data_IF_320120277551
#
_entry.id   IF_320120277551
#
_cell.length_a   1.000
_cell.length_b   1.000
_cell.length_c   1.000
_cell.angle_alpha   90.00
_cell.angle_beta   90.00
_cell.angle_gamma   90.00
#
_symmetry.space_group_name_H-M   'P 1'
#
loop_
_entity.id
_entity.type
_entity.pdbx_description
1 polymer ?
#
# COMPACT_ATOMS: atom_id res chain seq x y z
N UNK A 1 24.05 18.96 0.57
CA UNK A 1 23.77 18.71 1.90
C UNK A 1 25.19 17.48 2.29
N UNK A 2 25.29 17.47 3.50
CA UNK A 2 26.62 16.74 3.76
C UNK A 2 25.54 15.40 4.69
N UNK A 3 26.02 14.38 3.95
CA UNK A 3 25.98 12.96 4.06
C UNK A 3 26.38 12.65 4.95
N UNK A 4 25.62 11.94 6.04
CA UNK A 4 26.16 11.35 7.32
C UNK A 4 26.92 10.23 7.07
N UNK A 5 28.25 9.74 7.47
CA UNK A 5 28.99 8.46 7.08
C UNK A 5 28.79 7.80 8.64
N UNK A 6 28.84 6.20 8.43
CA UNK A 6 29.06 5.19 9.09
C UNK A 6 30.23 5.59 9.71
N UNK A 7 30.34 4.91 11.39
CA UNK A 7 31.17 5.16 12.41
C UNK A 7 31.81 3.90 11.96
N UNK A 8 33.66 3.38 11.97
CA UNK A 8 34.18 1.80 11.60
C UNK A 8 33.33 1.28 13.27
N UNK A 9 33.29 0.01 12.99
CA UNK A 9 32.98 -1.08 14.00
C UNK A 9 31.16 -1.47 13.84
N UNK A 10 30.90 -0.54 12.82
CA UNK A 10 29.30 -1.26 12.34
C UNK A 10 29.52 -2.69 11.92
N UNK A 11 28.82 -3.71 12.11
CA UNK A 11 29.17 -5.23 11.34
C UNK A 11 28.56 -5.03 10.37
N UNK A 12 29.75 -5.33 9.07
CA UNK A 12 29.09 -5.95 7.41
C UNK A 12 29.11 -7.44 7.47
N UNK A 13 27.98 -7.54 6.59
CA UNK A 13 27.25 -7.05 5.24
C UNK A 13 26.05 -6.46 6.58
N UNK A 14 25.65 -4.97 6.34
CA UNK A 14 24.15 -4.83 6.29
C UNK A 14 23.30 -5.29 5.52
N UNK A 15 21.78 -5.58 6.17
CA UNK A 15 21.00 -5.73 5.09
C UNK A 15 20.21 -4.73 4.49
N UNK A 16 20.66 -4.37 3.50
CA UNK A 16 20.22 -2.94 2.87
C UNK A 16 19.01 -3.18 2.28
N UNK A 17 18.07 -4.18 2.19
CA UNK A 17 16.82 -4.10 1.81
C UNK A 17 15.93 -3.52 2.81
N UNK A 18 16.44 -4.02 4.45
CA UNK A 18 16.02 -3.81 5.52
C UNK A 18 16.39 -2.29 5.45
N UNK A 19 17.16 -2.10 5.05
CA UNK A 19 17.56 -0.24 5.22
C UNK A 19 16.70 0.72 4.79
N UNK A 20 16.61 -0.17 3.33
CA UNK A 20 15.56 1.01 2.39
C UNK A 20 14.32 0.67 2.76
N UNK A 21 13.36 -0.35 3.40
CA UNK A 21 12.33 0.06 3.62
C UNK A 21 12.56 0.68 4.99
N UNK A 22 13.46 0.57 6.17
CA UNK A 22 13.68 1.40 7.19
C UNK A 22 13.34 2.89 6.19
N UNK A 23 13.82 3.34 5.79
CA UNK A 23 13.78 4.88 4.86
C UNK A 23 12.70 5.01 4.43
N UNK A 24 11.89 4.21 3.53
CA UNK A 24 10.48 4.37 3.45
C UNK A 24 9.63 4.21 4.36
N UNK A 25 9.41 3.85 5.35
CA UNK A 25 9.21 4.17 6.31
C UNK A 25 9.56 5.34 7.46
N UNK A 26 10.33 5.84 7.02
CA UNK A 26 10.72 7.01 7.88
C UNK A 26 10.28 8.54 6.80
N UNK A 27 10.71 8.09 5.66
CA UNK A 27 10.15 9.16 4.78
C UNK A 27 8.31 9.15 4.90
N UNK A 28 7.71 8.50 5.25
CA UNK A 28 6.32 8.47 5.94
C UNK A 28 6.18 9.12 7.20
N UNK A 29 6.55 8.25 8.21
CA UNK A 29 5.97 8.77 9.67
C UNK A 29 7.30 9.33 10.46
N UNK A 30 8.49 9.81 9.55
CA UNK A 30 9.71 9.76 10.45
C UNK A 30 10.00 11.61 10.56
N UNK A 31 10.28 11.55 11.60
CA UNK A 31 10.58 13.28 12.19
C UNK A 31 12.25 12.76 12.89
N UNK A 32 12.87 14.28 12.20
CA UNK A 32 14.66 14.49 12.70
C UNK A 32 14.40 15.75 13.51
N UNK A 33 14.45 15.72 14.43
CA UNK A 33 14.45 17.40 14.63
C UNK A 33 15.67 17.62 15.92
N UNK A 34 15.98 18.86 16.16
CA UNK A 34 17.21 19.49 17.16
C UNK A 34 16.06 19.87 18.35
N UNK A 35 15.52 18.80 19.51
CA UNK A 35 15.01 19.02 20.34
C UNK A 35 15.54 19.32 21.46
N UNK A 36 15.12 20.96 22.11
CA UNK A 36 15.27 21.59 23.29
C UNK A 36 14.74 20.55 24.74
N UNK A 37 16.08 20.67 25.50
CA UNK A 37 15.48 20.12 27.00
C UNK A 37 15.23 21.45 27.78
N UNK A 38 13.98 20.85 28.70
CA UNK A 38 13.22 22.36 29.20
C UNK A 38 14.24 22.48 30.39
N UNK A 39 14.59 21.41 30.85
CA UNK A 39 15.54 21.67 31.93
C UNK A 39 16.86 22.34 31.41
N UNK A 40 17.52 22.41 30.45
CA UNK A 40 18.55 22.79 29.40
C UNK A 40 18.29 24.17 28.47
N UNK A 41 17.69 25.30 28.85
CA UNK A 41 17.35 26.09 28.09
C UNK A 41 18.59 26.80 26.72
N UNK A 42 18.64 26.43 25.73
CA UNK A 42 19.57 26.49 25.02
C UNK A 42 20.81 25.41 24.48
N UNK A 43 20.14 24.11 25.51
CA UNK A 43 20.61 22.69 24.85
C UNK A 43 19.96 22.21 24.32
N UNK A 44 20.13 21.48 22.80
CA UNK A 44 19.76 20.80 21.85
C UNK A 44 19.91 19.49 22.16
N UNK A 45 19.25 18.14 21.65
CA UNK A 45 19.89 16.99 21.35
C UNK A 45 19.14 16.71 19.87
N UNK A 46 20.00 15.65 19.12
CA UNK A 46 19.11 15.02 18.57
C UNK A 46 18.08 14.14 18.06
N UNK A 47 17.09 14.02 18.16
CA UNK A 47 16.07 13.09 18.19
C UNK A 47 15.73 13.03 17.05
N UNK A 48 15.79 11.45 16.32
CA UNK A 48 14.51 10.85 15.24
C UNK A 48 13.85 10.19 15.85
N UNK A 49 12.61 9.92 15.44
CA UNK A 49 11.91 8.98 16.06
C UNK A 49 10.73 9.12 14.80
N UNK A 50 9.87 7.99 15.20
CA UNK A 50 8.47 7.63 14.40
C UNK A 50 7.35 7.22 15.04
N UNK A 51 6.50 7.85 15.30
CA UNK A 51 5.14 7.04 15.71
C UNK A 51 4.45 6.02 14.92
N UNK A 52 3.89 5.69 15.24
CA UNK A 52 2.92 4.25 15.06
C UNK A 52 1.51 4.07 15.92
N UNK A 53 0.42 3.74 15.62
CA UNK A 53 -0.43 3.50 16.01
C UNK A 53 -1.02 1.86 16.04
N UNK A 54 -0.57 1.25 17.35
CA UNK A 54 -0.80 -0.19 17.81
C UNK A 54 -2.29 -0.78 18.65
N UNK A 55 -2.87 -0.88 18.19
CA UNK A 55 -4.68 -0.71 18.74
C UNK A 55 -4.04 -2.27 19.90
N UNK A 56 -3.27 -3.29 19.42
CA UNK A 56 -3.43 -4.34 19.85
C UNK A 56 -1.50 -4.86 20.89
N UNK A 57 -0.97 -3.41 20.57
CA UNK A 57 0.31 -3.62 21.46
C UNK A 57 1.41 -3.04 20.82
N UNK A 58 2.45 -3.27 21.07
CA UNK A 58 3.62 -2.65 20.09
C UNK A 58 3.89 -2.86 18.41
N UNK A 59 3.16 -1.87 17.62
CA UNK A 59 3.28 -2.31 16.25
C UNK A 59 4.27 -3.19 15.71
N UNK A 60 4.10 -3.99 14.80
CA UNK A 60 5.18 -4.89 14.29
C UNK A 60 6.39 -3.82 13.57
N UNK A 61 5.79 -3.24 12.54
CA UNK A 61 6.68 -2.00 12.33
C UNK A 61 7.72 -1.15 13.08
N UNK A 62 7.11 -1.40 14.11
CA UNK A 62 8.42 -0.23 14.97
C UNK A 62 9.22 -1.40 15.38
N UNK A 63 9.08 -2.59 15.94
CA UNK A 63 10.08 -3.59 16.23
C UNK A 63 10.63 -3.81 14.94
N UNK A 64 10.53 -4.05 14.04
CA UNK A 64 11.08 -4.20 12.50
C UNK A 64 12.19 -3.03 12.38
N UNK A 65 11.88 -1.78 12.45
CA UNK A 65 12.52 -0.28 12.72
C UNK A 65 13.37 -0.58 13.63
N UNK A 66 13.10 -0.98 14.65
CA UNK A 66 14.30 -0.52 15.50
C UNK A 66 15.21 -1.89 15.41
N UNK A 67 14.98 -2.79 14.68
CA UNK A 67 15.99 -4.25 14.45
C UNK A 67 17.02 -3.51 13.07
N UNK A 68 16.23 -2.49 12.19
CA UNK A 68 17.10 -1.85 10.83
C UNK A 68 18.40 -1.30 11.62
N UNK A 69 17.78 -0.35 12.74
CA UNK A 69 18.41 0.45 13.26
C UNK A 69 19.41 0.03 14.56
N UNK A 70 19.81 -1.64 13.90
CA UNK A 70 20.45 -2.06 14.61
C UNK A 70 20.81 -2.21 16.23
N UNK A 71 19.56 -2.20 17.02
CA UNK A 71 18.59 -2.37 18.01
C UNK A 71 18.49 -1.15 18.54
N UNK A 72 18.89 -0.28 17.90
CA UNK A 72 19.43 1.23 18.88
C UNK A 72 17.64 2.01 18.88
N UNK A 73 17.27 2.98 19.86
CA UNK A 73 16.45 3.71 20.23
C UNK A 73 15.46 2.84 21.32
N UNK A 74 14.93 3.48 21.52
CA UNK A 74 13.35 2.93 22.06
C UNK A 74 11.76 2.77 21.85
N UNK A 75 11.12 2.00 21.92
CA UNK A 75 10.09 2.03 22.00
C UNK A 75 9.17 2.17 23.08
N UNK A 76 8.25 3.13 23.17
CA UNK A 76 7.45 3.52 24.38
C UNK A 76 6.30 3.87 23.52
N UNK A 77 5.25 3.75 24.56
CA UNK A 77 3.43 4.28 24.81
C UNK A 77 3.84 5.61 24.90
N UNK A 78 2.99 6.72 24.03
CA UNK A 78 3.42 8.08 24.16
C UNK A 78 2.28 8.55 25.13
N UNK A 79 0.95 8.16 24.87
CA UNK A 79 -0.21 8.08 25.53
C UNK A 79 -1.37 7.07 26.09
N UNK A 80 -2.37 7.25 26.63
CA UNK A 80 -3.36 5.96 26.79
C UNK A 80 -4.46 5.72 25.38
N UNK A 81 -4.17 6.26 24.66
CA UNK A 81 -4.49 5.93 23.54
C UNK A 81 -3.79 5.66 21.72
N UNK A 82 -3.13 3.84 22.54
CA UNK A 82 -2.33 2.99 21.84
C UNK A 82 -1.44 3.45 20.42
N UNK A 83 -1.14 5.23 20.91
CA UNK A 83 0.35 5.30 19.92
C UNK A 83 1.57 5.59 20.63
N UNK A 84 2.16 3.84 19.98
CA UNK A 84 3.67 3.92 20.40
C UNK A 84 4.27 4.69 19.47
N UNK A 85 5.99 5.18 20.33
CA UNK A 85 6.93 6.01 19.70
C UNK A 85 8.28 4.89 19.62
N UNK A 86 8.85 5.38 18.62
CA UNK A 86 10.50 4.60 18.28
C UNK A 86 11.06 6.02 18.17
N UNK A 87 11.77 5.64 19.32
CA UNK A 87 12.87 7.30 19.23
C UNK A 87 14.55 7.31 19.66
N UNK A 88 14.90 7.81 18.97
CA UNK A 88 16.41 7.72 19.54
C UNK A 88 17.08 9.03 19.80
N UNK A 89 17.90 9.66 20.94
CA UNK A 89 18.05 10.89 21.31
C UNK A 89 19.93 10.76 21.23
N UNK A 90 20.35 12.10 20.90
CA UNK A 90 21.61 12.31 21.44
C UNK A 90 22.68 11.92 19.79
N UNK A 91 23.67 12.64 19.92
CA UNK A 91 24.19 13.02 18.66
C UNK A 91 24.81 11.35 18.12
N UNK A 92 25.36 10.93 18.77
CA UNK A 92 25.82 9.43 17.98
C UNK A 92 25.09 8.76 17.44
N UNK A 93 24.21 8.04 18.24
CA UNK A 93 22.98 7.02 17.80
C UNK A 93 22.34 7.71 17.04
N UNK A 94 22.35 9.41 17.19
CA UNK A 94 20.95 9.93 15.62
C UNK A 94 21.75 10.22 14.44
N UNK A 95 22.97 10.49 14.43
CA UNK A 95 23.94 10.75 13.62
C UNK A 95 24.22 8.51 12.59
N UNK A 96 24.55 8.04 13.51
CA UNK A 96 24.35 6.41 12.97
C UNK A 96 23.00 6.39 12.52
N UNK A 97 21.94 6.43 12.96
CA UNK A 97 19.97 6.42 12.36
C UNK A 97 20.23 7.04 11.00
N UNK A 98 20.71 8.05 10.83
CA UNK A 98 20.76 8.70 9.95
C UNK A 98 21.45 8.36 8.77
N UNK A 99 22.73 8.05 8.86
CA UNK A 99 23.60 6.87 8.13
C UNK A 99 23.25 5.88 7.51
N UNK A 100 22.76 5.29 8.24
CA UNK A 100 21.88 4.05 7.66
C UNK A 100 20.72 3.94 6.95
N UNK A 101 20.23 4.94 7.17
CA UNK A 101 19.10 5.28 6.24
C UNK A 101 19.59 6.21 5.07
N UNK A 102 20.20 7.00 4.80
CA UNK A 102 21.10 8.29 4.20
C UNK A 102 20.62 7.69 2.39
N UNK A 103 20.89 6.49 2.18
CA UNK A 103 21.38 5.92 0.74
C UNK A 103 19.92 6.28 0.11
N UNK A 104 18.81 5.75 1.13
CA UNK A 104 17.50 5.78 0.40
C UNK A 104 16.30 6.62 0.77
N UNK A 105 17.20 8.07 1.83
CA UNK A 105 15.85 8.64 2.20
C UNK A 105 15.64 10.01 1.48
N UNK A 106 14.17 10.23 1.27
CA UNK A 106 13.83 11.20 0.31
C UNK A 106 14.42 12.94 0.82
N UNK A 107 14.32 13.67 0.24
CA UNK A 107 14.91 14.86 -0.25
C UNK A 107 14.25 15.50 1.01
N UNK A 108 13.07 15.75 1.32
CA UNK A 108 12.61 16.44 2.48
C UNK A 108 12.91 15.97 3.59
N UNK A 109 13.04 15.01 4.23
CA UNK A 109 13.86 13.91 5.40
C UNK A 109 15.47 14.44 5.50
N UNK A 110 15.47 14.31 4.38
CA UNK A 110 17.52 14.92 4.19
C UNK A 110 17.86 16.38 5.07
N UNK A 111 16.72 17.51 4.47
CA UNK A 111 16.89 18.60 4.20
C UNK A 111 16.01 19.01 5.87
N UNK A 112 15.56 18.35 6.76
CA UNK A 112 14.77 18.02 7.58
C UNK A 112 16.56 17.92 9.05
N UNK A 113 16.77 16.97 8.13
CA UNK A 113 18.14 16.12 8.85
C UNK A 113 19.25 17.23 9.20
N UNK A 114 19.31 17.95 7.91
CA UNK A 114 20.83 18.63 8.03
C UNK A 114 20.52 19.83 8.62
N UNK A 115 19.35 20.83 8.62
CA UNK A 115 18.66 21.36 9.35
C UNK A 115 19.19 21.47 11.48
N UNK A 116 18.74 20.19 11.44
CA UNK A 116 18.64 19.35 13.00
C UNK A 116 20.12 19.05 12.90
N UNK A 117 21.06 18.42 12.53
CA UNK A 117 22.33 17.99 12.53
C UNK A 117 22.98 20.01 12.16
N UNK A 118 22.92 20.56 11.24
CA UNK A 118 23.64 22.31 11.68
C UNK A 118 23.22 22.54 13.22
N UNK A 119 22.12 23.15 13.58
CA UNK A 119 21.56 22.82 15.26
C UNK A 119 22.24 23.03 15.63
N UNK A 120 23.31 21.43 16.16
CA UNK A 120 23.72 20.66 17.00
C UNK A 120 24.92 20.58 16.90
N UNK A 121 25.88 21.26 15.66
CA UNK A 121 27.05 21.21 15.37
C UNK A 121 27.56 22.61 15.88
N UNK A 122 26.66 23.61 15.30
CA UNK A 122 26.56 25.09 15.58
C UNK A 122 26.39 25.44 17.20
N UNK A 123 25.87 24.28 18.18
CA UNK A 123 26.33 24.14 19.73
C UNK A 123 27.32 23.82 20.04
N UNK A 124 27.82 22.86 19.60
CA UNK A 124 29.10 22.57 20.23
C UNK A 124 30.14 23.17 19.63
N UNK A 125 30.08 23.74 18.05
CA UNK A 125 31.36 24.72 18.05
C UNK A 125 31.05 25.95 19.25
N UNK A 126 29.94 26.50 19.54
CA UNK A 126 30.09 27.38 20.65
C UNK A 126 30.41 27.10 21.85
N UNK A 127 30.24 25.64 21.76
CA UNK A 127 31.26 25.01 23.56
C UNK A 127 32.46 24.64 23.62
N UNK A 128 32.93 24.92 22.10
CA UNK A 128 34.31 24.79 21.83
C UNK A 128 35.32 25.81 21.37
N UNK A 129 36.07 26.44 22.88
CA UNK A 129 36.76 27.37 22.26
C UNK A 129 37.94 26.96 22.17
N UNK A 130 38.29 25.54 22.08
CA UNK A 130 39.53 24.97 21.31
C UNK A 130 39.35 24.24 19.83
N UNK A 131 39.83 24.19 18.88
CA UNK A 131 39.87 23.01 17.79
C UNK A 131 39.88 22.00 18.15
N UNK A 132 39.47 20.68 17.85
CA UNK A 132 39.24 19.44 18.12
C UNK A 132 40.57 18.77 17.23
N UNK A 133 41.29 18.17 18.42
CA UNK A 133 42.23 16.91 18.14
C UNK A 133 41.64 16.13 16.83
N UNK A 134 40.57 15.69 16.57
CA UNK A 134 40.20 14.68 15.82
C UNK A 134 39.01 15.74 14.64
N UNK A 135 39.43 15.87 13.56
CA UNK A 135 38.72 15.59 12.17
C UNK A 135 38.04 14.54 11.79
N UNK A 136 36.54 14.56 12.21
CA UNK A 136 36.45 12.77 11.81
C UNK A 136 36.48 12.83 9.96
N UNK A 137 37.32 12.36 9.09
CA UNK A 137 37.26 12.65 8.07
C UNK A 137 36.15 12.02 7.50
N UNK A 138 35.40 12.66 6.49
CA UNK A 138 34.48 11.96 5.76
C UNK A 138 34.91 11.58 5.08
N UNK A 139 35.15 9.86 4.79
CA UNK A 139 35.59 9.09 3.70
C UNK A 139 34.25 8.57 2.78
N UNK A 140 33.97 8.82 1.69
CA UNK A 140 33.04 8.29 1.01
C UNK A 140 32.88 7.16 0.83
N UNK A 141 31.52 6.69 1.16
CA UNK A 141 31.15 4.99 0.87
C UNK A 141 31.29 5.11 -0.67
N UNK A 142 32.16 4.37 -0.99
CA UNK A 142 32.42 3.60 -2.59
C UNK A 142 31.23 2.98 -2.87
N UNK A 143 30.41 3.42 -3.91
CA UNK A 143 29.61 2.89 -4.80
C UNK A 143 29.52 1.40 -4.77
N UNK A 144 29.01 0.13 -3.90
CA UNK A 144 29.34 -1.07 -3.75
C UNK A 144 28.14 -1.39 -5.27
N UNK A 145 29.23 -2.29 -5.99
CA UNK A 145 28.35 -3.10 -7.28
C UNK A 145 27.62 -3.83 -6.18
N UNK A 146 26.20 -4.29 -7.54
CA UNK A 146 25.43 -5.79 -7.64
C UNK A 146 24.16 -5.87 -6.89
N UNK A 147 23.62 -4.82 -6.17
CA UNK A 147 22.42 -5.59 -6.05
C UNK A 147 21.68 -4.87 -6.90
N UNK A 148 19.92 -5.69 -7.41
CA UNK A 148 19.08 -4.67 -8.19
C UNK A 148 18.69 -4.45 -7.59
N UNK A 149 18.89 -2.97 -8.07
CA UNK A 149 17.99 -1.39 -8.12
C UNK A 149 16.66 -1.61 -7.64
N UNK A 150 15.88 -2.51 -8.21
CA UNK A 150 14.63 -2.37 -8.54
C UNK A 150 14.26 -3.68 -6.84
N UNK A 151 14.85 -3.93 -6.60
CA UNK A 151 14.66 -4.42 -4.99
C UNK A 151 14.61 -3.70 -4.23
N UNK A 152 15.64 -2.54 -4.02
CA UNK A 152 15.65 -1.64 -2.94
C UNK A 152 14.75 -0.91 -3.18
N UNK A 153 14.61 -0.14 -4.19
CA UNK A 153 13.27 0.65 -4.32
C UNK A 153 12.38 0.35 -4.10
N UNK A 154 11.71 -1.25 -4.48
CA UNK A 154 10.42 -1.81 -3.74
C UNK A 154 10.49 -2.20 -2.41
N UNK A 155 11.65 -2.48 -1.77
CA UNK A 155 11.92 -2.51 -0.44
C UNK A 155 11.42 -0.88 0.45
N UNK A 156 12.27 0.07 -0.31
CA UNK A 156 11.69 1.23 0.18
C UNK A 156 10.02 1.88 0.24
N UNK A 157 9.38 1.54 -1.43
CA UNK A 157 8.24 1.71 -1.36
C UNK A 157 7.38 0.78 -0.55
N UNK A 158 7.55 -0.21 -0.04
CA UNK A 158 7.19 -1.16 0.91
C UNK A 158 6.98 -0.43 2.39
N UNK A 159 7.85 0.21 2.93
CA UNK A 159 8.62 0.89 4.24
C UNK A 159 7.44 2.32 3.96
N UNK A 160 7.48 2.77 2.97
CA UNK A 160 6.51 4.37 2.37
C UNK A 160 5.30 3.42 2.79
N UNK A 161 4.95 2.41 1.94
CA UNK A 161 2.92 1.73 2.21
C UNK A 161 2.94 1.50 3.65
N UNK A 162 3.93 0.98 4.70
CA UNK A 162 4.07 0.51 6.09
C UNK A 162 3.05 1.94 6.84
N UNK A 163 4.18 2.95 6.59
CA UNK A 163 4.08 4.13 7.23
C UNK A 163 2.37 4.55 6.64
N UNK A 164 2.33 5.34 5.58
CA UNK A 164 1.23 6.03 4.65
C UNK A 164 -0.03 5.24 4.02
N UNK A 165 0.34 4.06 3.68
CA UNK A 165 -0.18 3.34 2.79
C UNK A 165 -1.78 2.96 3.13
N UNK A 166 -2.78 2.66 2.67
CA UNK A 166 -3.62 1.79 3.48
C UNK A 166 -4.39 1.04 1.76
N UNK A 167 -4.79 0.12 2.22
CA UNK A 167 -5.56 -0.84 0.90
C UNK A 167 -7.09 -0.82 1.71
N UNK A 168 -7.63 -0.29 0.70
CA UNK A 168 -8.70 0.27 0.98
C UNK A 168 -10.14 -0.75 0.74
N UNK A 169 -11.01 -0.65 1.71
CA UNK A 169 -12.46 -1.25 1.78
C UNK A 169 -12.76 -1.21 -0.10
N UNK A 170 -13.18 -2.48 -0.78
CA UNK A 170 -13.75 -2.10 -1.88
C UNK A 170 -15.00 -1.46 -1.94
N UNK A 171 -14.60 -0.37 -3.31
CA UNK A 171 -15.60 0.39 -3.19
C UNK A 171 -16.49 0.07 -4.07
N UNK A 172 -18.24 0.30 -3.86
CA UNK A 172 -19.28 0.26 -4.79
C UNK A 172 -18.73 1.04 -6.03
N UNK A 173 -19.21 0.52 -7.29
CA UNK A 173 -19.12 1.32 -8.27
C UNK A 173 -20.31 0.80 -9.30
N UNK A 174 -20.81 1.79 -10.27
CA UNK A 174 -22.01 1.41 -11.42
C UNK A 174 -21.56 1.09 -12.30
N UNK A 175 -21.36 0.02 -13.14
CA UNK A 175 -20.84 0.09 -14.34
C UNK A 175 -21.85 0.68 -15.56
N UNK A 176 -21.24 1.14 -16.45
CA UNK A 176 -22.04 1.58 -17.69
C UNK A 176 -23.52 1.09 -18.02
N UNK A 177 -23.60 -0.06 -17.33
CA UNK A 177 -24.77 -1.64 -17.52
C UNK A 177 -25.52 -1.35 -16.58
N UNK A 178 -25.26 -0.41 -15.44
CA UNK A 178 -26.04 -0.20 -13.90
C UNK A 178 -25.62 -1.49 -12.78
N UNK A 179 -25.18 -2.38 -13.52
CA UNK A 179 -24.39 -3.47 -12.80
C UNK A 179 -23.50 -3.07 -11.77
N UNK A 180 -24.05 -3.43 -10.03
CA UNK A 180 -23.17 -2.83 -9.20
C UNK A 180 -21.47 -3.54 -8.92
N UNK A 181 -20.08 -3.14 -8.98
CA UNK A 181 -19.24 -3.62 -9.13
C UNK A 181 -18.51 -3.38 -7.85
N UNK A 182 -17.17 -3.94 -7.35
CA UNK A 182 -16.68 -3.92 -6.09
C UNK A 182 -15.15 -3.17 -6.69
N UNK A 183 -15.11 -1.90 -6.41
CA UNK A 183 -13.51 -1.46 -6.97
C UNK A 183 -12.35 -1.51 -5.72
N UNK A 184 -11.68 -2.17 -5.84
CA UNK A 184 -10.32 -2.48 -4.67
C UNK A 184 -9.35 -1.57 -4.94
N UNK A 185 -8.99 -0.49 -4.03
CA UNK A 185 -7.84 0.48 -3.75
C UNK A 185 -6.76 0.51 -3.58
N UNK A 186 -5.32 0.52 -3.84
CA UNK A 186 -4.38 0.86 -2.68
C UNK A 186 -3.76 2.02 -2.84
N UNK A 187 -3.58 3.09 -2.08
CA UNK A 187 -3.24 4.82 -1.92
C UNK A 187 -2.24 4.90 -0.62
N UNK A 188 -1.64 5.65 -1.22
CA UNK A 188 -0.54 6.14 -0.19
C UNK A 188 -0.62 7.81 -0.60
N UNK A 189 -1.15 8.72 0.77
CA UNK A 189 -1.24 10.17 0.86
C UNK A 189 0.39 10.72 1.43
N UNK A 190 0.37 12.35 1.00
CA UNK A 190 1.60 12.91 1.26
C UNK A 190 1.29 14.27 1.06
N UNK A 191 1.34 15.61 1.68
CA UNK A 191 1.66 16.96 1.90
C UNK A 191 3.31 17.16 0.79
N UNK A 192 2.50 18.00 -0.13
CA UNK A 192 3.47 18.67 -0.42
C UNK A 192 3.44 19.86 -0.84
N UNK A 193 4.10 20.89 -1.94
CA UNK A 193 3.98 22.20 -1.92
C UNK A 193 2.82 22.61 -2.86
N UNK A 194 1.73 23.72 -2.75
CA UNK A 194 0.61 23.82 -2.99
C UNK A 194 0.93 23.70 -4.68
N UNK A 195 -0.17 22.69 -4.93
CA UNK A 195 -0.08 22.47 -6.52
C UNK A 195 0.98 21.67 -7.15
N UNK A 196 1.79 21.67 -6.44
CA UNK A 196 3.20 20.08 -6.78
C UNK A 196 3.12 18.83 -5.93
N UNK A 197 3.09 17.98 -6.51
CA UNK A 197 2.85 16.57 -5.78
C UNK A 197 4.19 16.27 -4.90
N UNK A 198 4.26 15.90 -3.99
CA UNK A 198 5.40 15.68 -3.19
C UNK A 198 5.97 14.59 -3.58
N UNK A 199 7.72 14.84 -3.47
CA UNK A 199 8.47 14.43 -4.56
C UNK A 199 8.53 12.71 -3.73
N UNK A 200 7.80 12.17 -2.78
CA UNK A 200 8.15 10.53 -1.93
C UNK A 200 7.36 9.92 -2.94
N UNK A 201 5.94 10.57 -3.68
CA UNK A 201 4.80 10.25 -4.09
C UNK A 201 5.37 9.88 -5.70
N UNK A 202 6.25 10.57 -6.47
CA UNK A 202 6.26 10.74 -7.59
C UNK A 202 7.58 9.70 -8.46
N UNK A 203 8.44 9.57 -6.64
CA UNK A 203 8.76 8.07 -6.22
C UNK A 203 8.12 6.98 -6.53
N UNK A 204 6.91 6.73 -6.06
CA UNK A 204 6.39 5.71 -5.68
C UNK A 204 5.92 5.20 -7.22
N UNK A 205 5.40 6.76 -7.74
CA UNK A 205 4.68 6.18 -8.93
C UNK A 205 5.71 5.60 -9.82
N UNK A 206 6.93 6.37 -9.67
CA UNK A 206 8.22 5.27 -10.88
C UNK A 206 8.43 4.27 -10.54
N UNK A 207 8.17 3.85 -9.33
CA UNK A 207 8.37 2.26 -8.66
C UNK A 207 7.51 1.44 -8.76
N UNK A 208 6.58 1.92 -8.38
CA UNK A 208 4.59 1.05 -8.51
C UNK A 208 3.94 0.83 -9.71
N UNK A 209 4.03 2.39 -10.47
CA UNK A 209 3.30 2.56 -11.46
C UNK A 209 2.06 3.71 -10.48
N UNK A 210 0.83 3.23 -11.11
CA UNK A 210 -0.30 4.13 -10.58
C UNK A 210 -0.49 5.85 -11.23
N UNK A 211 -1.44 6.23 -10.73
CA UNK A 211 -2.00 7.76 -10.72
C UNK A 211 -1.57 8.54 -9.22
N UNK A 212 -0.92 9.93 -9.34
CA UNK A 212 -1.16 10.76 -8.60
C UNK A 212 -2.44 11.75 -8.66
N UNK A 213 -3.32 11.82 -8.01
CA UNK A 213 -4.34 12.59 -7.38
C UNK A 213 -4.29 13.88 -6.34
N UNK A 214 -4.60 15.09 -7.01
CA UNK A 214 -4.42 15.85 -5.32
C UNK A 214 -6.05 15.16 -4.12
N UNK A 215 -5.76 15.02 -3.40
CA UNK A 215 -6.69 15.11 -2.08
C UNK A 215 -7.37 16.14 -1.25
N UNK A 216 -8.38 16.54 -1.01
CA UNK A 216 -8.37 16.87 0.26
C UNK A 216 -7.79 18.78 -0.03
N UNK A 217 -6.74 19.07 0.70
CA UNK A 217 -6.01 20.54 0.39
C UNK A 217 -5.88 20.52 -0.60
N UNK A 218 -5.34 21.97 -1.33
CA UNK A 218 -4.14 22.47 -2.34
C UNK A 218 -2.85 21.83 -1.95
N UNK A 219 -2.49 21.54 -1.26
CA UNK A 219 -1.07 20.93 -1.06
C UNK A 219 -1.13 19.49 -0.80
N UNK A 220 -2.42 18.36 -0.71
CA UNK A 220 -2.64 17.00 0.10
C UNK A 220 -2.64 16.66 -1.44
N UNK A 221 -1.24 15.45 -1.78
CA UNK A 221 -1.81 14.36 -2.92
C UNK A 221 -1.77 12.86 -2.17
N UNK A 222 -2.27 12.17 -3.27
CA UNK A 222 -2.35 10.75 -3.14
C UNK A 222 -2.03 10.17 -4.23
N UNK A 223 -0.85 8.97 -4.28
CA UNK A 223 -0.69 8.24 -4.99
C UNK A 223 -2.10 6.75 -4.65
N UNK A 224 -2.41 6.68 -6.21
CA UNK A 224 -3.40 5.94 -6.33
C UNK A 224 -3.55 4.92 -7.32
N UNK A 225 -3.44 3.12 -6.80
CA UNK A 225 -4.15 2.35 -8.00
C UNK A 225 -5.06 1.71 -7.48
N UNK A 226 -5.95 1.38 -8.66
CA UNK A 226 -7.00 0.94 -8.38
C UNK A 226 -7.63 -0.23 -9.39
N UNK A 227 -8.35 -1.14 -9.15
CA UNK A 227 -8.79 -2.46 -9.97
C UNK A 227 -7.98 -3.57 -9.36
N UNK A 228 -8.56 -4.82 -8.77
CA UNK A 228 -7.72 -6.18 -8.33
C UNK A 228 -6.86 -6.59 -8.98
N UNK A 229 -6.44 -6.94 -10.44
CA UNK A 229 -5.29 -7.02 -10.54
C UNK A 229 -3.97 -6.10 -10.79
N UNK A 230 -4.10 -4.86 -10.49
CA UNK A 230 -3.38 -3.83 -10.22
C UNK A 230 -3.02 -3.69 -9.08
N UNK A 231 -4.11 -3.99 -8.00
CA UNK A 231 -4.04 -3.92 -6.79
C UNK A 231 -3.33 -5.00 -6.12
N UNK A 232 -3.16 -6.30 -6.66
CA UNK A 232 -2.86 -7.68 -6.32
C UNK A 232 -1.30 -7.26 -7.14
N UNK A 233 -0.93 -7.02 -8.32
CA UNK A 233 0.24 -6.54 -8.64
C UNK A 233 1.40 -5.68 -7.93
N UNK A 234 0.98 -4.82 -7.20
CA UNK A 234 1.44 -4.22 -5.91
C UNK A 234 1.99 -5.34 -4.75
N UNK A 235 0.81 -5.38 -4.39
CA UNK A 235 0.83 -6.27 -3.11
C UNK A 235 2.06 -7.66 -3.82
N UNK A 236 1.87 -8.45 -4.42
CA UNK A 236 3.12 -9.19 -5.07
C UNK A 236 4.64 -8.45 -5.13
N UNK A 237 5.03 -6.90 -6.10
CA UNK A 237 5.89 -6.56 -5.87
C UNK A 237 6.62 -6.19 -4.62
N UNK A 238 5.63 -5.90 -3.54
CA UNK A 238 6.23 -5.36 -1.99
C UNK A 238 6.01 -6.55 -1.18
N UNK A 239 5.53 -7.46 -1.24
CA UNK A 239 4.93 -8.73 -0.19
C UNK A 239 6.37 -8.79 0.66
N UNK A 240 7.60 -9.11 -0.22
CA UNK A 240 8.60 -9.63 0.81
C UNK A 240 9.18 -9.05 1.70
N UNK A 241 8.58 -7.11 1.33
CA UNK A 241 8.92 -6.07 2.68
C UNK A 241 7.67 -5.84 3.50
N UNK A 242 6.88 -5.77 2.65
CA UNK A 242 5.76 -5.03 3.46
C UNK A 242 5.42 -5.64 4.91
N UNK A 243 4.64 -4.68 5.52
CA UNK A 243 4.30 -5.29 6.96
C UNK A 243 2.75 -6.38 6.88
N UNK A 244 2.80 -7.54 8.08
CA UNK A 244 1.54 -8.37 7.82
C UNK A 244 0.32 -7.61 7.71
N UNK A 245 0.28 -6.41 8.71
CA UNK A 245 -1.19 -5.87 8.36
C UNK A 245 -1.32 -5.44 7.25
N UNK A 246 -0.54 -4.74 6.40
CA UNK A 246 -0.55 -3.99 5.29
C UNK A 246 -1.17 -5.39 4.01
N UNK A 247 -0.38 -6.29 4.31
CA UNK A 247 -0.96 -7.17 3.70
C UNK A 247 -2.14 -8.42 3.83
N UNK A 248 -2.18 -8.59 5.08
CA UNK A 248 -3.63 -8.46 5.17
C UNK A 248 -4.71 -7.55 4.58
N UNK A 249 -4.50 -6.53 5.03
CA UNK A 249 -5.21 -5.56 4.36
C UNK A 249 -5.54 -5.58 3.00
N UNK A 250 -4.33 -6.03 2.03
CA UNK A 250 -4.98 -6.01 0.75
C UNK A 250 -5.52 -7.29 0.20
N UNK A 251 -5.11 -8.23 0.95
CA UNK A 251 -5.53 -9.68 1.01
C UNK A 251 -7.00 -9.53 1.16
N UNK A 252 -7.56 -9.35 2.39
CA UNK A 252 -9.15 -8.86 2.68
C UNK A 252 -9.86 -8.52 1.35
N UNK A 253 -9.20 -7.00 0.80
CA UNK A 253 -9.99 -6.12 0.37
C UNK A 253 -10.11 -6.92 -1.26
N UNK A 254 -9.00 -7.89 -1.62
CA UNK A 254 -9.06 -8.31 -2.84
C UNK A 254 -9.91 -9.42 -2.70
N UNK A 255 -10.07 -10.02 -1.74
CA UNK A 255 -11.32 -11.45 -1.09
C UNK A 255 -12.61 -10.61 -1.12
N UNK A 256 -12.68 -9.47 -0.66
CA UNK A 256 -14.11 -8.81 -0.68
C UNK A 256 -14.89 -8.63 -2.14
N UNK A 257 -13.39 -8.19 -2.43
CA UNK A 257 -13.88 -7.91 -4.07
C UNK A 257 -14.47 -8.74 -5.02
N UNK A 258 -13.83 -10.01 -5.10
CA UNK A 258 -13.92 -11.40 -5.65
C UNK A 258 -15.78 -12.02 -4.99
N UNK A 259 -15.28 -12.00 -3.44
CA UNK A 259 -16.47 -12.63 -3.31
C UNK A 259 -18.05 -12.17 -3.21
N UNK A 260 -18.33 -10.62 -4.40
CA UNK A 260 -19.44 -10.23 -4.63
C UNK A 260 -19.93 -10.75 -6.45
N UNK A 261 -19.91 -11.79 -6.09
CA UNK A 261 -21.09 -12.40 -7.37
C UNK A 261 -22.03 -11.38 -8.05
N UNK A 262 -21.45 -11.23 -9.48
CA UNK A 262 -22.78 -10.47 -10.12
C UNK A 262 -23.83 -10.22 -10.19
N UNK A 263 -24.82 -9.51 -10.84
CA UNK A 263 -26.07 -9.76 -11.21
C UNK A 263 -26.06 -10.61 -12.61
N UNK A 264 -26.22 -11.78 -12.19
CA UNK A 264 -26.06 -12.51 -14.16
C UNK A 264 -24.92 -13.61 -13.95
N UNK A 265 -24.17 -13.51 -12.64
CA UNK A 265 -23.09 -14.65 -12.69
C UNK A 265 -23.53 -16.15 -12.69
N UNK A 266 -25.13 -16.40 -12.34
CA UNK A 266 -25.52 -17.66 -12.52
C UNK A 266 -24.91 -18.34 -13.82
N UNK A 267 -24.91 -19.42 -13.48
CA UNK A 267 -24.95 -20.49 -14.31
C UNK A 267 -26.15 -21.12 -15.00
N UNK A 268 -26.96 -20.81 -13.68
CA UNK A 268 -28.18 -21.77 -13.60
C UNK A 268 -29.27 -20.72 -13.38
N UNK A 269 -30.67 -20.82 -13.96
CA UNK A 269 -31.51 -20.49 -13.55
C UNK A 269 -32.25 -20.49 -12.11
N UNK A 270 -33.29 -19.98 -11.91
CA UNK A 270 -34.29 -20.20 -10.39
C UNK A 270 -34.57 -21.49 -10.26
N UNK A 271 -34.39 -22.49 -11.47
CA UNK A 271 -35.21 -23.84 -11.33
C UNK A 271 -33.92 -24.62 -11.54
N UNK A 272 -32.35 -24.53 -11.80
CA UNK A 272 -31.83 -24.96 -11.20
C UNK A 272 -31.22 -25.31 -13.23
N UNK A 273 -31.76 -25.25 -14.09
CA UNK A 273 -31.16 -25.38 -15.48
C UNK A 273 -30.35 -24.31 -15.79
N UNK A 274 -29.32 -24.82 -16.87
CA UNK A 274 -27.95 -24.09 -17.41
C UNK A 274 -28.95 -22.77 -18.71
N UNK A 275 -28.23 -22.10 -18.16
CA UNK A 275 -28.73 -20.84 -19.41
C UNK A 275 -28.02 -21.05 -20.91
N UNK A 276 -28.92 -20.96 -21.68
CA UNK A 276 -28.41 -21.66 -23.52
C UNK A 276 -28.71 -19.81 -23.79
N UNK A 277 -28.41 -19.13 -23.54
CA UNK A 277 -27.91 -17.73 -24.01
C UNK A 277 -28.00 -17.02 -23.24
N UNK A 278 -26.83 -15.80 -23.74
CA UNK A 278 -26.19 -14.59 -23.06
C UNK A 278 -26.48 -13.51 -24.51
N UNK A 279 -27.49 -12.47 -23.82
CA UNK A 279 -27.35 -11.36 -24.65
C UNK A 279 -26.73 -9.87 -23.75
N UNK A 280 -25.62 -9.40 -24.13
CA UNK A 280 -25.81 -7.94 -23.85
C UNK A 280 -26.19 -7.52 -24.65
N UNK A 281 -26.97 -5.96 -23.84
CA UNK A 281 -27.74 -5.07 -24.80
C UNK A 281 -26.50 -4.39 -24.76
N UNK A 282 -26.83 -2.85 -25.77
CA UNK A 282 -26.05 -2.02 -25.78
C UNK A 282 -26.01 -1.18 -24.76
N UNK A 283 -27.32 -0.79 -23.55
CA UNK A 283 -26.81 -0.25 -22.41
C UNK A 283 -25.76 -0.98 -21.83
N UNK A 284 -25.37 -2.13 -22.01
CA UNK A 284 -24.69 -3.65 -20.97
C UNK A 284 -25.75 -4.11 -20.16
N UNK A 285 -26.88 -4.18 -20.05
CA UNK A 285 -27.67 -5.33 -19.45
C UNK A 285 -27.33 -6.50 -19.88
N UNK A 286 -26.90 -7.61 -18.62
CA UNK A 286 -26.82 -8.71 -19.19
C UNK A 286 -28.18 -9.82 -19.42
N UNK A 287 -28.58 -10.02 -20.31
CA UNK A 287 -30.03 -10.73 -20.13
C UNK A 287 -29.43 -12.61 -20.28
N UNK A 288 -29.63 -13.34 -19.57
CA UNK A 288 -29.70 -14.67 -19.73
C UNK A 288 -30.96 -15.52 -20.14
N UNK A 289 -31.06 -16.00 -20.91
CA UNK A 289 -32.21 -16.75 -21.21
C UNK A 289 -31.73 -18.35 -21.42
N UNK A 290 -33.22 -18.98 -20.51
CA UNK A 290 -33.39 -19.92 -20.55
C UNK A 290 -34.58 -20.84 -20.82
N UNK A 291 -34.08 -21.25 -22.34
CA UNK A 291 -34.95 -22.13 -23.24
C UNK A 291 -35.74 -22.84 -22.76
N UNK A 292 -35.81 -24.10 -21.37
CA UNK A 292 -36.05 -25.17 -20.65
C UNK A 292 -37.01 -24.16 -19.80
N UNK A 293 -36.93 -22.92 -19.29
CA UNK A 293 -37.76 -22.35 -18.61
C UNK A 293 -38.82 -21.60 -19.36
N UNK A 294 -38.56 -21.54 -20.65
CA UNK A 294 -39.49 -20.32 -21.74
C UNK A 294 -40.56 -21.55 -22.10
N UNK A 295 -40.06 -22.60 -22.26
CA UNK A 295 -41.02 -24.06 -22.56
C UNK A 295 -41.75 -24.15 -21.85
N UNK A 296 -41.40 -24.21 -20.21
CA UNK A 296 -42.15 -24.37 -19.45
C UNK A 296 -43.61 -23.10 -19.66
N UNK A 297 -42.84 -22.29 -19.27
CA UNK A 297 -43.80 -20.95 -19.20
C UNK A 297 -45.07 -21.04 -20.27
N UNK A 298 -44.61 -21.40 -21.83
CA UNK A 298 -44.96 -21.62 -23.07
C UNK A 298 -46.21 -22.40 -22.86
N UNK A 299 -46.04 -23.41 -22.08
CA UNK A 299 -46.85 -24.84 -22.34
C UNK A 299 -47.95 -23.96 -21.20
N UNK A 300 -47.74 -23.60 -20.12
CA UNK A 300 -48.60 -23.13 -18.62
C UNK A 300 -49.91 -21.88 -19.85
N UNK A 301 -49.14 -21.40 -20.59
CA UNK A 301 -49.87 -19.89 -21.37
C UNK A 301 -50.86 -20.59 -21.84
N UNK A 302 -50.19 -21.76 -22.80
CA UNK A 302 -51.18 -22.24 -24.29
C UNK A 302 -52.65 -23.58 -23.08
N UNK A 303 -51.96 -24.08 -21.94
CA UNK A 303 -52.89 -24.60 -21.37
C UNK A 303 -54.16 -23.74 -20.73
N UNK A 304 -53.44 -22.18 -20.11
CA UNK A 304 -54.39 -21.24 -19.76
C UNK A 304 -55.47 -20.70 -21.11
N UNK A 305 -55.07 -20.14 -22.46
CA UNK A 305 -55.26 -19.88 -23.46
C UNK A 305 -56.24 -20.75 -24.53
N UNK A 306 -56.61 -22.15 -23.58
CA UNK A 306 -57.01 -23.69 -24.60
C UNK A 306 -56.23 -24.04 -26.19
N UNK A 307 -55.21 -23.56 -26.19
CA UNK A 307 -54.17 -23.71 -27.38
C UNK A 307 -54.00 -25.03 -27.68
N UNK A 308 -54.65 -25.58 -28.65
CA UNK A 308 -53.68 -26.79 -29.04
C UNK A 308 -52.37 -27.10 -28.82
N UNK A 309 -51.32 -27.94 -28.36
CA UNK A 309 -49.80 -28.54 -28.19
C UNK A 309 -49.17 -28.05 -30.05
N UNK A 310 -47.95 -27.32 -30.08
CA UNK A 310 -47.43 -27.14 -31.13
C UNK A 310 -46.86 -29.22 -31.76
N UNK A 311 -47.23 -29.35 -32.93
CA UNK A 311 -46.50 -30.55 -33.10
C UNK A 311 -45.26 -30.86 -33.43
N UNK A 312 -44.18 -31.30 -33.04
CA UNK A 312 -43.14 -31.31 -32.72
C UNK A 312 -42.67 -31.96 -34.20
N UNK A 313 -42.35 -31.19 -35.38
CA UNK A 313 -42.05 -31.86 -36.39
C UNK A 313 -40.22 -32.60 -36.05
N UNK A 314 -40.11 -33.94 -36.25
CA UNK A 314 -39.28 -34.56 -35.95
C UNK A 314 -38.20 -34.82 -36.92
N UNK A 315 -36.82 -33.86 -36.25
CA UNK A 315 -35.80 -33.92 -37.76
C UNK A 315 -35.46 -35.62 -38.01
N UNK A 316 -35.83 -36.29 -38.47
CA UNK A 316 -35.90 -36.71 -39.66
C UNK A 316 -37.23 -37.65 -40.24
N UNK A 317 -37.47 -37.61 -41.01
CA UNK A 317 -38.98 -38.06 -42.25
C UNK A 317 -39.17 -39.73 -42.03
N UNK A 318 -38.82 -39.88 -40.67
CA UNK A 318 -39.58 -41.66 -40.37
C UNK A 318 -41.00 -41.92 -39.34
N UNK A 319 -42.05 -42.52 -40.09
CA UNK A 319 -43.03 -42.83 -39.36
C UNK A 319 -43.13 -43.58 -38.79
N UNK A 320 -42.22 -44.09 -37.75
CA UNK A 320 -42.78 -45.47 -36.96
C UNK A 320 -41.81 -44.65 -35.57
N UNK A 321 -42.73 -44.49 -34.75
CA UNK A 321 -42.59 -44.60 -33.50
C UNK A 321 -43.59 -44.42 -32.92
N UNK A 322 -44.92 -45.29 -32.38
CA UNK A 322 -45.83 -45.33 -31.04
C UNK A 322 -45.32 -44.36 -29.95
N UNK A 323 -46.99 -44.33 -30.09
CA UNK A 323 -47.08 -43.38 -28.88
C UNK A 323 -47.06 -44.27 -27.25
N UNK A 324 -46.93 -43.14 -25.96
CA UNK A 324 -46.77 -43.23 -24.78
C UNK A 324 -47.73 -42.15 -23.71
N UNK A 325 -48.68 -42.26 -23.42
CA UNK A 325 -49.37 -41.92 -22.97
C UNK A 325 -49.43 -42.34 -21.46
N UNK A 326 -48.96 -41.71 -20.20
CA UNK A 326 -49.84 -41.45 -19.53
C UNK A 326 -49.43 -39.93 -18.73
#
# INVERSE_FOLDING_TARGET
MREPVLPSGIPEPLNRELLAWAAGFFDGEGSTIARSDRRRPNYYQLELSVPQRGPDGIPEVLVKFQRAMLGMGTISLRNKGEMYKWVTRGRVASQIGLALMWPWLGPVKRVQAQIAVDRIADQYQRLRSRKPRYDPTLIAHEDSDGTDDSCLARAWAAGFLDGEGYFGNPRQHVRKDGSIALRVRASATQHGEVGVPADVLMRMHKILGGRIERHGQPDDFKWVVEGSLNVRRVLEEVRPWLGHIKVAQGENALAAAAAIRIRGDSERCVRGHLYDGVRVKADGTVRQTCSACARITERERRMRTGSKPRRVRSPSGDPSRVYAYS
#
